data_IF_497325598856
#
_entry.id   IF_497325598856
#
_cell.length_a   1.000
_cell.length_b   1.000
_cell.length_c   1.000
_cell.angle_alpha   90.00
_cell.angle_beta   90.00
_cell.angle_gamma   90.00
#
_symmetry.space_group_name_H-M   'P 1'
#
loop_
_entity.id
_entity.type
_entity.pdbx_description
1 polymer ?
#
# COMPACT_ATOMS: atom_id res chain seq x y z
N UNK A 1 25.25 16.00 -29.23
CA UNK A 1 25.17 14.40 -28.70
C UNK A 1 23.58 14.64 -29.17
N UNK A 2 22.79 13.17 -29.32
CA UNK A 2 21.92 12.71 -29.06
C UNK A 2 20.97 13.13 -28.21
N UNK A 3 19.85 13.73 -28.14
CA UNK A 3 19.04 13.38 -27.08
C UNK A 3 18.35 12.28 -26.02
N UNK A 4 18.04 11.90 -25.06
CA UNK A 4 18.22 11.00 -24.30
C UNK A 4 16.96 10.15 -24.91
N UNK A 5 15.50 10.81 -25.54
CA UNK A 5 14.55 10.43 -26.27
C UNK A 5 15.44 9.83 -27.58
N UNK A 6 16.02 10.05 -28.10
CA UNK A 6 16.52 9.66 -29.51
C UNK A 6 17.45 7.91 -29.38
N UNK A 7 18.04 7.68 -27.92
CA UNK A 7 18.55 7.00 -27.75
C UNK A 7 17.58 5.56 -26.87
N UNK A 8 16.47 6.22 -26.22
CA UNK A 8 15.53 5.07 -26.29
C UNK A 8 14.75 4.54 -27.18
N UNK A 9 14.43 5.64 -28.01
CA UNK A 9 13.86 5.37 -29.44
C UNK A 9 14.67 4.10 -30.40
N UNK A 10 15.89 4.59 -30.58
CA UNK A 10 16.95 3.55 -31.19
C UNK A 10 16.68 2.46 -30.75
N UNK A 11 16.92 2.38 -29.44
CA UNK A 11 17.33 1.03 -28.84
C UNK A 11 15.76 0.37 -28.29
N UNK A 12 14.58 0.52 -28.73
CA UNK A 12 13.46 0.79 -28.74
C UNK A 12 12.61 -0.05 -27.47
N UNK A 13 12.83 0.76 -26.47
CA UNK A 13 12.61 1.22 -24.98
C UNK A 13 11.79 2.04 -24.91
N UNK A 14 10.94 1.94 -23.52
CA UNK A 14 10.16 2.94 -23.46
C UNK A 14 11.06 4.02 -22.66
N UNK A 15 10.58 4.78 -23.18
CA UNK A 15 11.12 6.47 -22.42
C UNK A 15 10.93 6.72 -20.59
N UNK A 16 12.26 7.06 -20.32
CA UNK A 16 12.46 7.26 -18.56
C UNK A 16 11.51 8.02 -18.66
N UNK A 17 11.43 9.26 -18.85
CA UNK A 17 10.21 10.16 -18.12
C UNK A 17 8.95 9.72 -18.16
N UNK A 18 8.39 8.44 -19.06
CA UNK A 18 7.09 7.54 -19.00
C UNK A 18 7.08 6.53 -17.82
N UNK A 19 8.09 6.07 -17.94
CA UNK A 19 8.22 5.17 -16.50
C UNK A 19 8.45 5.67 -15.12
N UNK A 20 9.20 7.13 -15.11
CA UNK A 20 9.22 7.96 -13.96
C UNK A 20 7.77 8.39 -13.45
N UNK A 21 6.75 8.73 -14.82
CA UNK A 21 5.76 9.32 -14.55
C UNK A 21 4.58 8.35 -13.88
N UNK A 22 4.49 7.09 -14.38
CA UNK A 22 3.83 6.22 -13.88
C UNK A 22 4.39 5.48 -12.30
N UNK A 23 5.45 5.76 -11.91
CA UNK A 23 6.34 5.48 -10.61
C UNK A 23 6.05 6.44 -9.70
N UNK A 24 5.51 7.86 -10.16
CA UNK A 24 5.38 8.89 -9.55
C UNK A 24 3.55 8.45 -8.80
N UNK A 25 2.91 8.27 -9.93
CA UNK A 25 1.31 7.75 -9.87
C UNK A 25 1.44 6.95 -8.66
N UNK A 26 1.91 5.81 -8.78
CA UNK A 26 2.00 4.73 -8.05
C UNK A 26 2.39 5.10 -6.48
N UNK A 27 3.55 5.58 -6.56
CA UNK A 27 3.59 5.96 -5.53
C UNK A 27 2.78 6.91 -4.54
N UNK A 28 2.12 7.78 -5.27
CA UNK A 28 1.00 9.02 -4.61
C UNK A 28 -0.13 7.93 -3.80
N UNK A 29 -0.31 6.59 -4.43
CA UNK A 29 -1.43 5.82 -4.53
C UNK A 29 -1.08 5.12 -3.16
N UNK A 30 0.19 4.87 -3.50
CA UNK A 30 1.00 3.88 -2.35
C UNK A 30 0.88 4.77 -1.00
N UNK A 31 1.34 5.95 -0.85
CA UNK A 31 1.44 6.63 0.17
C UNK A 31 0.45 6.88 1.45
N UNK A 32 -1.07 6.80 0.88
CA UNK A 32 -2.15 6.72 2.14
C UNK A 32 -1.69 5.10 3.29
N UNK A 33 -2.14 4.35 2.05
CA UNK A 33 -1.74 2.71 2.58
C UNK A 33 -0.73 2.62 2.64
N UNK A 34 0.75 2.87 2.93
CA UNK A 34 1.79 2.81 3.49
C UNK A 34 1.95 3.59 5.06
N UNK A 35 1.31 4.70 5.21
CA UNK A 35 1.16 5.71 6.28
C UNK A 35 -0.08 4.59 7.34
N UNK A 36 -0.60 3.98 6.66
CA UNK A 36 -1.17 3.13 7.50
C UNK A 36 -0.99 2.01 7.86
N UNK A 37 -0.67 0.87 6.87
CA UNK A 37 -0.16 -0.46 6.72
C UNK A 37 1.46 -0.49 7.00
N UNK A 38 2.35 0.35 6.88
CA UNK A 38 3.63 -0.07 6.50
C UNK A 38 4.60 0.17 7.93
N UNK A 39 5.74 0.22 8.11
CA UNK A 39 6.09 0.60 9.22
C UNK A 39 5.55 1.66 9.93
N UNK A 40 5.62 1.54 11.74
CA UNK A 40 5.11 2.76 12.11
C UNK A 40 3.62 3.56 11.89
N UNK A 41 3.26 2.51 10.84
CA UNK A 41 1.72 2.90 10.26
C UNK A 41 0.59 2.61 11.78
N UNK A 42 -0.21 3.46 11.33
CA UNK A 42 -1.62 3.81 12.17
C UNK A 42 -2.19 3.01 12.36
N UNK A 43 -2.26 1.34 11.78
CA UNK A 43 -2.74 0.47 11.83
C UNK A 43 -4.33 0.26 13.03
N UNK A 44 -2.65 -0.19 13.83
CA UNK A 44 -3.06 -0.97 14.91
C UNK A 44 -3.80 0.00 15.96
N UNK A 45 -3.01 1.76 16.21
CA UNK A 45 -3.89 2.61 16.92
C UNK A 45 -5.28 2.78 16.30
N UNK A 46 -5.40 2.85 14.89
CA UNK A 46 -7.21 3.32 14.75
C UNK A 46 -7.84 1.34 15.19
N UNK A 47 -7.22 0.46 15.22
CA UNK A 47 -8.05 -0.82 15.37
C UNK A 47 -8.15 -0.38 16.95
N UNK A 48 -7.65 0.00 17.61
CA UNK A 48 -7.34 0.43 19.10
C UNK A 48 -8.67 1.22 19.25
N UNK A 49 -8.69 2.18 18.87
CA UNK A 49 -10.03 3.55 19.36
C UNK A 49 -11.20 2.74 18.66
N UNK A 50 -11.18 1.83 17.50
CA UNK A 50 -12.57 1.29 17.23
C UNK A 50 -12.97 -0.06 18.43
N UNK A 51 -12.37 -0.78 18.81
CA UNK A 51 -12.57 -1.59 19.79
C UNK A 51 -12.81 -0.95 20.96
N UNK A 52 -12.33 0.09 21.04
CA UNK A 52 -12.65 0.99 22.54
C UNK A 52 -14.33 1.37 22.55
N UNK A 53 -14.54 1.36 20.88
CA UNK A 53 -15.81 2.85 20.18
C UNK A 53 -16.85 0.90 20.91
N UNK A 54 -16.22 -0.10 20.69
CA UNK A 54 -17.60 -0.82 20.08
C UNK A 54 -17.77 -1.66 21.57
N UNK A 55 -16.89 -1.44 22.19
CA UNK A 55 -16.82 -2.10 23.56
C UNK A 55 -17.54 -1.07 24.67
N UNK A 56 -17.46 0.42 24.20
CA UNK A 56 -18.46 1.31 24.78
C UNK A 56 -19.92 1.16 24.84
N UNK A 57 -20.14 0.55 23.51
CA UNK A 57 -21.47 0.64 22.79
C UNK A 57 -22.41 -0.74 23.27
N UNK A 58 -21.45 -1.79 23.68
CA UNK A 58 -21.72 -3.14 24.43
C UNK A 58 -21.84 -2.78 25.60
N UNK A 59 -21.47 -2.14 26.30
CA UNK A 59 -21.10 -1.75 27.68
C UNK A 59 -22.83 -1.08 27.94
N UNK A 60 -23.13 0.08 26.95
CA UNK A 60 -23.94 0.51 27.34
C UNK A 60 -25.40 -0.46 27.27
N UNK A 61 -25.83 -1.25 25.96
CA UNK A 61 -25.91 -2.60 25.60
C UNK A 61 -26.53 -3.24 27.49
N UNK A 62 -25.28 -3.78 27.55
CA UNK A 62 -25.60 -4.34 28.50
C UNK A 62 -25.90 -3.82 29.89
N UNK A 63 -26.24 -2.54 30.18
CA UNK A 63 -26.14 -1.56 31.86
C UNK A 63 -27.15 -2.30 32.21
N UNK A 64 -27.99 -2.97 32.10
CA UNK A 64 -28.45 -3.44 33.35
C UNK A 64 -28.52 -5.09 33.37
N UNK A 65 -27.67 -5.60 32.91
CA UNK A 65 -27.32 -6.74 33.02
C UNK A 65 -25.68 -7.27 33.21
N UNK A 66 -25.52 -8.14 34.46
CA UNK A 66 -24.52 -8.63 35.30
C UNK A 66 -23.24 -9.35 34.25
N UNK A 67 -22.79 -8.18 33.64
CA UNK A 67 -22.03 -8.59 32.23
C UNK A 67 -20.53 -8.61 33.17
N UNK A 68 -19.37 -9.53 32.15
CA UNK A 68 -18.36 -9.62 32.39
C UNK A 68 -17.31 -8.83 31.30
N UNK A 69 -16.59 -8.19 31.66
CA UNK A 69 -15.63 -7.19 31.01
C UNK A 69 -14.83 -8.32 29.21
N UNK A 70 -14.87 -9.48 29.76
CA UNK A 70 -14.17 -10.79 28.70
C UNK A 70 -15.82 -10.64 28.06
N UNK A 71 -17.04 -10.50 28.37
CA UNK A 71 -18.09 -10.74 27.69
C UNK A 71 -18.71 -9.41 26.58
N UNK A 72 -18.13 -8.34 27.41
CA UNK A 72 -17.47 -7.22 26.53
C UNK A 72 -16.41 -6.62 25.27
N UNK A 73 -15.61 -7.68 25.71
CA UNK A 73 -14.44 -7.46 24.85
C UNK A 73 -14.75 -8.71 23.68
N UNK A 74 -15.58 -9.51 24.01
CA UNK A 74 -16.13 -10.89 22.71
C UNK A 74 -17.44 -9.90 21.85
N UNK A 75 -18.19 -9.10 22.68
CA UNK A 75 -19.50 -8.40 21.72
C UNK A 75 -18.87 -7.24 21.27
N UNK A 76 -17.67 -6.84 21.56
CA UNK A 76 -17.07 -5.96 20.37
C UNK A 76 -16.18 -6.43 19.56
N UNK A 77 -15.50 -6.97 19.72
CA UNK A 77 -14.56 -8.26 18.42
C UNK A 77 -16.11 -8.61 17.85
N UNK A 78 -17.35 -8.84 18.09
CA UNK A 78 -17.96 -9.29 17.46
C UNK A 78 -19.03 -8.10 16.41
N UNK A 79 -18.91 -6.83 16.83
CA UNK A 79 -19.73 -5.77 16.21
C UNK A 79 -19.23 -5.72 15.03
N UNK A 80 -19.98 -5.63 14.14
CA UNK A 80 -20.70 -5.41 12.77
C UNK A 80 -19.84 -4.42 11.97
N UNK A 81 -19.44 -3.40 12.64
CA UNK A 81 -18.87 -2.44 12.62
C UNK A 81 -16.83 -2.53 12.24
N UNK A 82 -16.79 -3.24 13.80
CA UNK A 82 -15.44 -3.66 13.54
C UNK A 82 -15.09 -4.80 12.60
N UNK A 83 -15.82 -5.72 12.77
CA UNK A 83 -15.83 -6.74 11.40
C UNK A 83 -15.56 -6.29 9.54
N UNK A 84 -16.72 -5.04 9.72
CA UNK A 84 -16.30 -4.35 8.18
C UNK A 84 -15.14 -3.51 8.30
N UNK A 85 -14.96 -3.23 9.21
CA UNK A 85 -13.41 -2.28 9.20
C UNK A 85 -12.16 -3.09 8.75
N UNK A 86 -12.21 -4.65 9.68
CA UNK A 86 -10.94 -5.40 9.70
C UNK A 86 -11.52 -6.29 7.91
N UNK A 87 -12.40 -6.45 7.48
CA UNK A 87 -12.86 -6.91 6.01
C UNK A 87 -12.34 -5.68 5.32
N UNK A 88 -12.31 -4.68 5.17
CA UNK A 88 -11.85 -3.49 4.30
C UNK A 88 -10.18 -3.18 4.50
N UNK A 89 -9.95 -3.22 5.72
CA UNK A 89 -8.75 -3.08 6.10
C UNK A 89 -7.52 -4.65 5.18
N UNK A 90 -8.56 -5.83 5.12
CA UNK A 90 -7.85 -6.98 4.58
C UNK A 90 -7.45 -6.42 2.89
N UNK A 91 -8.63 -5.79 2.10
CA UNK A 91 -8.89 -5.88 1.00
C UNK A 91 -7.58 -4.38 0.32
N UNK A 92 -7.27 -3.51 1.39
CA UNK A 92 -6.53 -2.38 1.26
C UNK A 92 -4.85 -2.80 1.77
N UNK A 93 -4.79 -3.71 2.30
CA UNK A 93 -3.54 -4.66 2.64
C UNK A 93 -3.48 -5.19 1.56
N UNK A 94 -4.18 -6.19 0.61
CA UNK A 94 -3.81 -6.65 -0.94
C UNK A 94 -3.59 -5.88 -1.71
N UNK A 95 -4.30 -4.59 -1.98
CA UNK A 95 -3.99 -3.19 -2.63
C UNK A 95 -2.56 -2.58 -2.15
N UNK A 96 -2.46 -2.43 -1.07
CA UNK A 96 -1.03 -1.70 -0.61
C UNK A 96 -0.01 -3.04 -1.80
N UNK A 97 -0.08 -3.92 -1.36
CA UNK A 97 0.98 -4.78 -1.40
C UNK A 97 1.31 -4.61 -3.44
N UNK A 98 0.41 -5.22 -4.05
CA UNK A 98 -0.19 -5.08 -5.26
C UNK A 98 0.81 -3.94 -5.86
N UNK A 99 0.10 -2.32 -5.42
CA UNK A 99 1.56 -1.19 -5.55
C UNK A 99 2.63 -1.07 -5.35
N UNK A 100 3.12 -1.32 -4.08
CA UNK A 100 4.61 -2.00 -3.71
C UNK A 100 5.11 -2.86 -4.98
N UNK A 101 4.70 -3.75 -5.12
CA UNK A 101 5.17 -4.86 -6.40
C UNK A 101 4.82 -4.07 -7.74
N UNK A 102 4.25 -3.48 -7.95
CA UNK A 102 4.53 -2.57 -9.49
C UNK A 102 5.40 -1.60 -9.33
N UNK A 103 5.80 -0.68 -8.28
CA UNK A 103 6.80 0.25 -8.36
C UNK A 103 7.89 -0.72 -7.99
N UNK A 104 8.36 -1.84 -7.55
CA UNK A 104 9.60 -2.10 -7.85
C UNK A 104 9.94 -2.89 -9.43
N UNK A 105 8.13 -3.60 -9.98
CA UNK A 105 8.59 -3.67 -11.37
C UNK A 105 9.12 -2.49 -12.56
N UNK A 106 8.43 -1.15 -12.20
CA UNK A 106 9.04 -0.49 -12.50
C UNK A 106 10.66 -0.11 -12.45
N UNK A 107 11.08 -0.15 -11.19
CA UNK A 107 12.24 -0.05 -10.59
C UNK A 107 13.27 -0.64 -11.43
N UNK A 108 12.87 -1.89 -11.54
CA UNK A 108 14.14 -3.32 -12.04
C UNK A 108 13.83 -2.92 -13.73
N UNK A 109 12.64 -2.59 -14.12
CA UNK A 109 12.89 -1.83 -15.67
C UNK A 109 13.30 -1.00 -16.08
N UNK A 110 13.50 0.09 -15.07
CA UNK A 110 14.64 1.09 -15.43
C UNK A 110 16.10 1.03 -15.33
N UNK A 111 16.24 -0.30 -14.48
CA UNK A 111 17.25 -0.26 -14.48
C UNK A 111 17.70 -1.78 -15.51
N UNK A 112 16.90 -2.60 -15.81
CA UNK A 112 17.16 -3.27 -17.09
C UNK A 112 17.60 -2.48 -18.10
N UNK A 113 16.14 -1.48 -18.50
CA UNK A 113 16.71 -0.74 -19.78
C UNK A 113 18.04 0.36 -20.00
N UNK A 114 18.50 1.03 -18.41
CA UNK A 114 19.81 1.73 -18.08
C UNK A 114 20.85 0.22 -18.56
N UNK A 115 21.07 -0.65 -18.22
CA UNK A 115 22.29 -1.57 -18.31
C UNK A 115 22.21 -1.86 -20.01
N UNK A 116 21.01 -2.08 -20.66
CA UNK A 116 20.78 -2.39 -22.07
C UNK A 116 21.78 -1.11 -22.87
N UNK A 117 21.21 0.20 -22.62
CA UNK A 117 21.88 1.53 -23.03
C UNK A 117 23.34 1.90 -22.75
N UNK A 118 23.62 0.98 -21.68
CA UNK A 118 25.49 0.95 -21.30
C UNK A 118 25.75 0.04 -22.02
N UNK A 119 25.35 -1.14 -22.07
CA UNK A 119 26.06 -1.95 -23.05
C UNK A 119 25.90 -1.75 -24.34
N UNK A 120 25.27 -1.32 -25.27
CA UNK A 120 24.86 -1.31 -26.67
C UNK A 120 25.96 0.24 -26.92
N UNK A 121 26.16 1.22 -25.96
CA UNK A 121 26.75 2.38 -26.22
C UNK A 121 27.95 2.05 -25.95
N UNK A 122 28.42 1.19 -25.49
CA UNK A 122 29.79 0.59 -25.04
C UNK A 122 30.61 0.27 -26.02
N UNK A 123 29.50 -0.31 -27.17
CA UNK A 123 30.17 -1.47 -28.12
C UNK A 123 30.78 -0.69 -28.94
N UNK A 124 32.70 -1.01 -29.51
CA UNK A 124 32.91 -0.44 -30.58
C UNK A 124 32.27 -0.69 -31.89
N UNK A 125 32.43 0.61 -32.53
CA UNK A 125 31.35 0.58 -33.95
C UNK A 125 32.26 0.03 -35.62
#
# INVERSE_FOLDING_TARGET
MPLPAEIEARVGITPLDVLQAERRELVAQVAPLKGLYGPFGGFDARRKVLLAICASEAREKARDAKTTEAAINDAAHAHDAYRDWIARAELERAEYIVLEDAITAITERIHRDNALIRYVTSEPK
#
